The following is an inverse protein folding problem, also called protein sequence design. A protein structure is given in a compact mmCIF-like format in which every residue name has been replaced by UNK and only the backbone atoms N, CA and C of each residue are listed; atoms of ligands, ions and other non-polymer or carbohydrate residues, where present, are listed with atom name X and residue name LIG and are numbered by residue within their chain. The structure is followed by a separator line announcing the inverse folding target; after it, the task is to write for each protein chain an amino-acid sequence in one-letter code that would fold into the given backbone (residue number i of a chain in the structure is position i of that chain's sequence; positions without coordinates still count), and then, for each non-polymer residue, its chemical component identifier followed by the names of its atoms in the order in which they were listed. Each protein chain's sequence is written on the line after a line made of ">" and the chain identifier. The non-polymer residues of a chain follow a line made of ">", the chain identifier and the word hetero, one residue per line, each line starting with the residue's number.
data_IF_734862000998
#
_entry.id   IF_734862000998
#
_cell.length_a   1.000
_cell.length_b   1.000
_cell.length_c   1.000
_cell.angle_alpha   90.00
_cell.angle_beta   90.00
_cell.angle_gamma   90.00
#
_symmetry.space_group_name_H-M   'P 1'
#
loop_
_entity.id
_entity.type
_entity.pdbx_description
1 polymer ?
#
# COMPACT_ATOMS: atom_id res chain seq x y z
N UNK A 1 -1.44 6.37 18.46
CA UNK A 1 -2.48 6.52 17.58
C UNK A 1 -3.21 5.48 17.29
N UNK A 2 -4.22 4.95 17.05
CA UNK A 2 -4.88 3.90 16.12
C UNK A 2 -4.85 3.75 14.87
N UNK A 3 -4.45 3.27 14.40
CA UNK A 3 -4.79 2.86 12.98
C UNK A 3 -5.16 2.09 12.54
N UNK A 4 -6.64 2.25 11.06
CA UNK A 4 -7.35 0.99 11.12
C UNK A 4 -6.87 1.01 9.45
N UNK A 5 -6.88 0.03 8.82
CA UNK A 5 -6.64 -0.78 7.43
C UNK A 5 -7.73 -1.74 6.99
N UNK A 6 -8.46 -1.29 6.17
CA UNK A 6 -9.31 -2.24 5.37
C UNK A 6 -9.18 -2.45 4.06
N UNK A 7 -8.83 -3.59 3.51
CA UNK A 7 -8.33 -4.21 2.00
C UNK A 7 -9.24 -5.18 1.67
N UNK A 8 -9.97 -4.71 0.96
CA UNK A 8 -10.65 -5.50 -0.48
C UNK A 8 -9.94 -5.84 -1.32
N UNK A 9 -9.69 -7.07 -1.46
CA UNK A 9 -8.71 -8.05 -2.48
C UNK A 9 -9.75 -8.59 -3.14
N UNK A 10 -9.43 -8.85 -4.85
CA UNK A 10 -9.90 -9.62 -6.07
C UNK A 10 -8.86 -10.23 -6.40
N UNK A 11 -8.80 -11.59 -7.04
CA UNK A 11 -8.13 -12.34 -7.27
C UNK A 11 -8.93 -13.17 -8.17
N UNK A 12 -8.85 -13.11 -9.25
CA UNK A 12 -9.93 -13.95 -10.29
C UNK A 12 -11.65 -13.56 -9.45
N UNK A 13 -11.94 -14.91 -9.50
CA UNK A 13 -13.40 -14.91 -8.99
C UNK A 13 -13.29 -14.75 -7.22
N UNK A 14 -12.41 -15.02 -6.92
CA UNK A 14 -12.23 -15.10 -5.42
C UNK A 14 -11.99 -13.04 -4.52
N UNK A 15 -12.79 -13.40 -3.56
CA UNK A 15 -12.79 -12.06 -3.03
C UNK A 15 -12.52 -11.77 -1.29
N UNK A 16 -11.26 -11.51 -0.91
CA UNK A 16 -10.91 -11.33 0.55
C UNK A 16 -11.20 -9.72 0.89
N UNK A 17 -11.41 -10.19 2.16
CA UNK A 17 -11.89 -8.79 3.08
C UNK A 17 -10.83 -8.39 4.22
N UNK A 18 -9.78 -7.97 4.30
CA UNK A 18 -8.54 -7.59 5.60
C UNK A 18 -9.42 -6.18 6.15
N UNK A 19 -9.33 -6.86 7.55
CA UNK A 19 -9.36 -5.57 8.48
C UNK A 19 -8.46 -5.90 10.12
N UNK A 20 -7.17 -4.68 9.24
CA UNK A 20 -6.06 -4.55 10.33
C UNK A 20 -6.22 -3.15 11.33
N UNK A 21 -6.67 -3.49 12.60
CA UNK A 21 -5.87 -2.23 13.69
C UNK A 21 -4.33 -2.77 14.35
N UNK A 22 -3.61 -1.24 14.28
CA UNK A 22 -2.37 -0.94 14.88
C UNK A 22 -2.61 0.17 15.62
N UNK A 23 -1.56 0.24 16.65
CA UNK A 23 -1.04 1.41 17.17
C UNK A 23 0.32 2.06 16.50
N UNK A 24 -0.04 3.28 16.35
CA UNK A 24 1.05 3.84 15.58
C UNK A 24 1.40 5.56 15.41
N UNK A 25 2.14 6.10 14.56
CA UNK A 25 2.84 7.75 15.22
C UNK A 25 2.46 8.16 13.42
N UNK A 26 2.05 9.39 13.28
CA UNK A 26 1.57 10.41 12.29
C UNK A 26 2.79 11.46 12.74
N UNK A 27 3.88 11.41 11.40
CA UNK A 27 4.50 12.71 11.49
C UNK A 27 4.49 13.53 10.23
N UNK A 28 4.19 14.96 10.35
CA UNK A 28 4.21 15.84 9.35
C UNK A 28 5.20 16.60 9.29
N UNK A 29 6.24 16.42 7.52
CA UNK A 29 7.23 17.12 6.99
C UNK A 29 7.28 17.52 6.05
N UNK A 30 7.08 19.14 5.75
CA UNK A 30 6.22 19.71 4.65
C UNK A 30 5.06 19.23 4.24
N UNK A 31 4.77 18.48 3.02
CA UNK A 31 3.73 18.48 2.59
C UNK A 31 3.39 16.71 2.32
N UNK A 32 4.15 16.38 3.50
CA UNK A 32 4.10 14.40 3.55
C UNK A 32 3.98 14.23 4.76
N UNK A 33 3.22 13.13 4.81
CA UNK A 33 2.36 12.33 6.29
C UNK A 33 3.56 11.34 6.41
N UNK A 34 3.86 10.64 7.42
CA UNK A 34 4.34 9.82 7.83
C UNK A 34 3.91 8.68 8.65
N UNK A 35 3.37 7.94 8.78
CA UNK A 35 2.51 6.80 9.41
C UNK A 35 3.44 5.73 9.07
N UNK A 36 3.57 5.50 10.40
CA UNK A 36 4.31 4.42 11.29
C UNK A 36 3.91 3.98 12.00
N UNK A 37 3.76 2.08 11.97
CA UNK A 37 3.41 1.20 12.81
C UNK A 37 4.43 -0.12 12.62
N UNK A 38 4.19 -0.93 13.52
CA UNK A 38 4.60 -2.66 12.94
C UNK A 38 3.48 -3.59 13.03
N UNK A 39 3.43 -4.24 11.90
CA UNK A 39 2.32 -5.12 11.67
C UNK A 39 2.34 -6.18 12.17
N UNK A 40 1.47 -7.00 11.60
CA UNK A 40 1.23 -8.54 12.34
C UNK A 40 2.78 -9.64 12.73
N UNK A 41 3.56 -9.19 11.62
CA UNK A 41 5.24 -9.97 11.70
C UNK A 41 5.94 -9.15 12.23
N UNK A 42 5.42 -8.17 13.22
CA UNK A 42 6.46 -7.46 13.82
C UNK A 42 7.27 -6.73 13.04
N UNK A 43 6.83 -6.22 11.76
CA UNK A 43 7.83 -5.63 11.06
C UNK A 43 7.41 -4.36 11.13
N UNK A 44 8.51 -2.98 10.71
CA UNK A 44 8.16 -2.00 11.02
C UNK A 44 7.64 -1.41 9.75
N UNK A 45 6.39 -0.91 9.22
CA UNK A 45 5.80 -0.24 8.13
C UNK A 45 5.84 1.04 8.28
N UNK A 46 6.45 1.86 7.22
CA UNK A 46 6.73 3.62 6.72
C UNK A 46 5.91 3.26 5.61
N UNK A 47 4.70 4.32 5.79
CA UNK A 47 3.91 4.84 4.58
C UNK A 47 4.27 6.34 4.72
N UNK A 48 4.58 6.88 3.72
CA UNK A 48 5.39 8.21 3.40
C UNK A 48 4.04 8.65 2.31
N UNK A 49 3.69 9.63 2.24
CA UNK A 49 2.29 9.84 1.65
C UNK A 49 2.17 11.22 0.96
N UNK A 50 1.28 11.99 0.49
CA UNK A 50 0.82 13.61 -0.11
C UNK A 50 -0.44 13.77 -0.89
N UNK A 51 -0.66 14.50 -1.40
CA UNK A 51 -2.11 14.82 -2.05
C UNK A 51 -2.13 13.09 -3.25
N UNK A 52 -0.81 13.45 -3.98
CA UNK A 52 -0.94 12.16 -5.29
C UNK A 52 0.04 11.27 -4.92
N UNK A 53 0.76 10.76 -4.16
CA UNK A 53 1.74 9.51 -3.98
C UNK A 53 1.44 9.05 -2.54
N UNK A 54 1.66 7.99 -2.66
CA UNK A 54 2.49 6.79 -1.67
C UNK A 54 3.27 6.13 -1.57
N UNK A 55 4.22 6.29 -0.86
CA UNK A 55 5.22 5.17 -0.82
C UNK A 55 5.14 4.20 0.58
N UNK A 56 4.95 3.02 0.42
CA UNK A 56 5.12 2.08 1.25
C UNK A 56 6.28 1.31 1.45
N UNK A 57 6.83 1.75 2.59
CA UNK A 57 8.06 0.58 3.05
C UNK A 57 8.07 -0.32 3.78
N UNK A 58 7.92 -2.09 3.60
CA UNK A 58 8.10 -2.63 5.04
C UNK A 58 9.65 -3.12 5.18
N UNK A 59 10.06 -3.23 6.43
CA UNK A 59 11.17 -3.02 7.17
C UNK A 59 11.24 -4.95 7.27
N UNK A 60 10.89 -5.09 6.17
CA UNK A 60 10.96 -6.80 6.00
C UNK A 60 12.76 -7.19 5.61
N UNK A 61 12.60 -8.46 6.10
CA UNK A 61 14.27 -8.94 4.92
C UNK A 61 14.02 -10.09 4.49
N UNK A 62 14.42 -9.96 3.34
CA UNK A 62 14.92 -8.45 2.87
C UNK A 62 13.70 -7.45 2.34
N UNK A 63 13.57 -6.46 2.57
CA UNK A 63 12.48 -4.97 2.57
C UNK A 63 11.56 -5.17 0.98
N UNK A 64 10.04 -5.12 1.70
CA UNK A 64 9.54 -4.58 0.14
C UNK A 64 9.10 -3.16 0.40
N UNK A 65 9.00 -2.27 -0.70
CA UNK A 65 8.75 -1.44 -1.12
C UNK A 65 7.51 -1.33 -2.28
N UNK A 66 6.87 -0.75 -2.07
CA UNK A 66 5.38 -0.47 -2.97
C UNK A 66 5.12 1.62 -2.50
N UNK A 67 4.85 1.61 -4.34
CA UNK A 67 4.23 3.36 -4.92
C UNK A 67 3.16 3.09 -5.08
N UNK A 68 2.70 4.20 -5.24
CA UNK A 68 1.42 4.43 -6.07
C UNK A 68 1.03 5.95 -6.11
N UNK A 69 0.66 6.13 -7.14
CA UNK A 69 0.83 7.46 -7.86
C UNK A 69 -0.37 7.65 -8.52
N UNK A 70 -1.23 8.58 -8.49
CA UNK A 70 -2.82 8.79 -8.75
C UNK A 70 -2.82 8.57 -10.14
N UNK A 71 -2.99 8.03 -10.75
CA UNK A 71 -3.55 8.03 -12.12
C UNK A 71 -2.31 7.17 -13.00
N UNK A 72 -1.23 6.41 -12.02
CA UNK A 72 0.00 6.46 -12.97
C UNK A 72 0.61 4.69 -12.83
N UNK A 73 1.52 4.11 -13.18
CA UNK A 73 2.24 2.87 -13.11
C UNK A 73 3.68 3.32 -12.17
N UNK A 74 3.54 3.05 -11.20
CA UNK A 74 4.19 2.86 -10.23
C UNK A 74 5.10 1.28 -10.10
N UNK A 75 6.58 1.49 -9.53
CA UNK A 75 7.00 -0.10 -9.53
C UNK A 75 7.00 -0.47 -7.94
N UNK A 76 7.32 -1.07 -7.58
CA UNK A 76 6.90 -2.34 -6.55
C UNK A 76 8.17 -3.54 -6.66
N UNK A 77 8.45 -3.84 -5.30
CA UNK A 77 9.54 -4.69 -5.25
C UNK A 77 8.93 -5.23 -4.10
N UNK A 78 8.80 -6.90 -3.92
CA UNK A 78 8.28 -8.00 -3.21
C UNK A 78 9.57 -8.86 -2.95
N UNK A 79 9.69 -9.06 -1.62
CA UNK A 79 10.41 -10.25 -1.67
C UNK A 79 9.17 -11.52 -1.73
N UNK A 80 9.33 -12.96 -2.32
CA UNK A 80 9.28 -13.98 -2.41
C UNK A 80 10.14 -15.16 -1.79
N UNK A 81 9.97 -15.94 -1.71
CA UNK A 81 10.98 -17.42 -1.50
C UNK A 81 11.42 -17.55 -2.83
N UNK A 82 10.95 -17.25 -3.55
CA UNK A 82 12.04 -17.51 -4.90
C UNK A 82 12.81 -16.33 -5.26
N UNK A 83 13.03 -15.12 -4.70
CA UNK A 83 13.57 -14.30 -4.89
C UNK A 83 13.09 -12.91 -4.75
N UNK A 84 13.42 -11.85 -5.05
CA UNK A 84 12.74 -10.42 -5.04
C UNK A 84 12.19 -9.91 -6.03
N UNK A 85 10.83 -10.43 -6.25
CA UNK A 85 10.11 -10.22 -7.72
C UNK A 85 9.94 -8.60 -7.85
N UNK A 86 9.78 -8.34 -9.00
CA UNK A 86 9.78 -6.34 -9.62
C UNK A 86 8.04 -6.17 -9.66
N UNK A 87 7.39 -6.07 -9.89
CA UNK A 87 5.84 -5.61 -10.35
C UNK A 87 5.48 -3.92 -10.27
N UNK A 88 4.38 -3.87 -10.82
CA UNK A 88 3.93 -2.90 -11.01
C UNK A 88 2.34 -2.68 -10.59
N UNK A 89 2.44 -1.36 -9.80
CA UNK A 89 0.90 -0.84 -9.25
C UNK A 89 0.23 0.11 -10.07
N UNK A 90 -0.89 -0.04 -10.52
CA UNK A 90 -1.64 0.81 -11.85
C UNK A 90 -2.87 1.09 -10.50
N UNK A 91 -2.83 2.76 -10.11
CA UNK A 91 -3.70 3.49 -9.43
C UNK A 91 -4.66 4.21 -9.89
N UNK A 92 -6.07 3.52 -9.95
CA UNK A 92 -6.92 4.30 -10.52
C UNK A 92 -8.16 5.38 -9.59
N UNK A 93 -7.81 5.05 -8.17
CA UNK A 93 -8.42 6.08 -6.96
C UNK A 93 -7.00 6.22 -6.40
N UNK A 94 -6.87 7.82 -5.74
CA UNK A 94 -6.39 8.17 -4.91
C UNK A 94 -6.54 9.01 -4.24
N UNK A 95 -7.17 9.09 -3.27
CA UNK A 95 -8.35 10.56 -2.46
C UNK A 95 -7.48 10.49 -0.76
N UNK A 96 -6.73 11.67 -0.22
CA UNK A 96 -6.51 11.96 0.74
C UNK A 96 -7.18 12.94 1.53
N UNK A 97 -8.03 12.77 2.63
CA UNK A 97 -8.83 13.03 3.47
C UNK A 97 -7.87 13.75 4.75
N UNK A 98 -8.39 14.43 5.86
CA UNK A 98 -7.81 15.01 7.15
C UNK A 98 -7.35 13.35 7.59
N UNK A 99 -8.05 12.58 7.70
CA UNK A 99 -7.54 11.11 8.84
C UNK A 99 -7.40 9.70 7.56
N UNK A 100 -7.77 9.74 6.76
CA UNK A 100 -8.34 8.83 5.91
C UNK A 100 -7.51 8.80 4.60
N UNK A 101 -6.35 7.78 4.27
CA UNK A 101 -5.89 7.79 2.73
C UNK A 101 -6.75 6.51 1.96
N UNK A 102 -7.11 6.66 0.79
CA UNK A 102 -8.15 5.54 0.11
C UNK A 102 -7.31 5.52 -1.49
N UNK A 103 -7.32 4.38 -1.95
CA UNK A 103 -6.38 4.43 -2.55
C UNK A 103 -7.31 2.69 -3.49
N UNK A 104 -7.25 2.65 -4.61
CA UNK A 104 -7.56 1.33 -5.65
C UNK A 104 -6.57 1.30 -6.57
N UNK A 105 -6.32 0.13 -6.84
CA UNK A 105 -5.59 -0.33 -8.23
C UNK A 105 -5.86 -1.53 -8.23
N UNK A 106 -4.62 -1.75 -9.45
CA UNK A 106 -4.15 -2.90 -9.63
C UNK A 106 -3.19 -3.57 -9.35
N UNK A 107 -2.69 -4.72 -9.34
CA UNK A 107 -1.02 -5.21 -9.35
C UNK A 107 -0.87 -5.95 -10.03
N UNK A 108 0.23 -5.74 -11.64
CA UNK A 108 0.83 -6.26 -12.98
C UNK A 108 1.82 -6.74 -12.19
N UNK A 109 2.31 -7.90 -13.26
CA UNK A 109 3.76 -8.63 -13.08
C UNK A 109 4.55 -7.60 -13.86
N UNK A 110 4.03 -6.76 -14.39
CA UNK A 110 4.69 -6.18 -15.48
C UNK A 110 3.92 -5.14 -15.76
N UNK A 111 4.53 -3.74 -16.50
CA UNK A 111 4.04 -2.57 -16.90
C UNK A 111 3.24 -2.78 -18.01
N UNK A 112 3.54 -3.67 -19.07
CA UNK A 112 2.98 -3.95 -20.46
C UNK A 112 1.51 -5.27 -20.08
N UNK A 113 1.11 -5.53 -19.27
CA UNK A 113 0.45 -6.39 -18.86
C UNK A 113 -1.36 -6.29 -18.72
N UNK A 114 -1.53 -7.32 -19.66
CA UNK A 114 -2.96 -6.51 -19.97
C UNK A 114 -3.62 -7.11 -18.78
N UNK A 115 -3.44 -8.15 -18.31
CA UNK A 115 -4.28 -9.26 -17.03
C UNK A 115 -3.62 -8.63 -15.72
N UNK A 116 -4.07 -8.13 -14.43
CA UNK A 116 -3.91 -8.15 -13.08
C UNK A 116 -3.89 -8.93 -12.66
N UNK A 117 -2.99 -9.18 -11.42
CA UNK A 117 -2.51 -10.32 -10.12
C UNK A 117 -3.75 -10.77 -9.60
N UNK A 118 -3.93 -9.26 -9.45
CA UNK A 118 -5.11 -9.01 -8.50
C UNK A 118 -5.48 -7.74 -8.31
N UNK A 119 -6.91 -7.34 -7.78
CA UNK A 119 -7.17 -5.54 -7.82
C UNK A 119 -7.80 -5.14 -6.27
N UNK A 120 -7.07 -3.94 -5.52
CA UNK A 120 -7.02 -3.79 -4.29
C UNK A 120 -8.43 -2.60 -4.13
N UNK A 121 -8.79 -2.53 -3.33
CA UNK A 121 -10.04 -1.01 -2.46
C UNK A 121 -8.83 -1.00 -0.80
N UNK A 122 -8.16 -0.36 -0.99
CA UNK A 122 -7.54 -0.17 0.58
C UNK A 122 -8.14 1.49 0.96
N UNK A 123 -8.37 1.77 2.06
CA UNK A 123 -8.40 2.80 3.10
C UNK A 123 -7.64 2.64 4.59
N UNK A 124 -7.31 3.64 4.98
CA UNK A 124 -5.88 3.85 5.67
C UNK A 124 -6.42 4.81 6.71
N UNK A 125 -7.42 4.71 7.90
CA UNK A 125 -7.38 5.40 8.93
C UNK A 125 -6.56 5.90 10.28
N UNK A 126 -6.63 7.06 10.58
CA UNK A 126 -5.45 7.13 11.78
C UNK A 126 -5.93 7.89 12.78
N UNK A 127 -6.66 8.07 13.78
CA UNK A 127 -7.58 8.54 14.96
C UNK A 127 -6.87 8.49 16.40
#
# INVERSE_FOLDING_TARGET
>A
MKITIKNKIQMGSETELIHEEHQGELTIKGDYHYLVYQNEEAEKVVLKFKLDELLMTRFSKPQSLMRFVANELALCSIPTPMGTQKMVTKTHHFELSQDVLTLSYELLPHAESEDALATYQISISWL
#
